data_IF_160565916589
#
_entry.id   IF_160565916589
#
_cell.length_a   1.000
_cell.length_b   1.000
_cell.length_c   1.000
_cell.angle_alpha   90.00
_cell.angle_beta   90.00
_cell.angle_gamma   90.00
#
_symmetry.space_group_name_H-M   'P 1'
#
loop_
_entity.id
_entity.type
_entity.pdbx_description
1 polymer ?
#
# COMPACT_ATOMS: atom_id res chain seq x y z
N UNK A 1 12.28 -10.25 -16.15
CA UNK A 1 11.78 -10.03 -14.77
C UNK A 1 12.57 -10.09 -14.09
N UNK A 2 12.56 -8.74 -13.20
CA UNK A 2 13.44 -8.31 -11.93
C UNK A 2 12.61 -8.70 -10.41
N UNK A 3 13.59 -9.09 -9.87
CA UNK A 3 12.94 -9.09 -8.44
C UNK A 3 13.37 -8.75 -7.37
N UNK A 4 14.15 -7.33 -7.79
CA UNK A 4 14.83 -6.52 -6.76
C UNK A 4 14.69 -6.05 -5.76
N UNK A 5 13.20 -6.42 -5.70
CA UNK A 5 12.24 -6.26 -3.99
C UNK A 5 11.68 -7.23 -3.41
N UNK A 6 12.63 -8.37 -3.89
CA UNK A 6 12.05 -9.85 -3.28
C UNK A 6 12.29 -9.63 -2.05
N UNK A 7 11.24 -10.11 -1.11
CA UNK A 7 11.33 -10.22 0.04
C UNK A 7 11.04 -8.79 1.31
N UNK A 8 11.12 -7.78 0.26
CA UNK A 8 10.90 -6.55 0.95
C UNK A 8 9.04 -6.70 0.88
N UNK A 9 8.94 -5.78 2.22
CA UNK A 9 7.53 -5.32 2.19
C UNK A 9 6.85 -4.15 2.36
N UNK A 10 5.98 -3.64 1.56
CA UNK A 10 5.57 -2.60 1.19
C UNK A 10 4.00 -1.94 1.28
N UNK A 11 4.16 -0.78 2.16
CA UNK A 11 2.85 0.34 2.35
C UNK A 11 3.15 1.11 1.12
N UNK A 12 1.75 1.29 0.51
CA UNK A 12 0.95 2.51 -0.22
C UNK A 12 0.58 3.51 -0.16
N UNK A 13 0.36 4.16 0.42
CA UNK A 13 -0.70 4.78 1.11
C UNK A 13 -1.54 5.96 -0.49
N UNK A 14 -2.82 6.02 -0.50
CA UNK A 14 -3.59 6.46 -1.64
C UNK A 14 -3.49 5.74 -2.89
N UNK A 15 -3.62 4.15 -2.85
CA UNK A 15 -3.29 3.70 -4.13
C UNK A 15 -4.25 2.88 -4.92
N UNK A 16 -5.63 3.54 -4.31
CA UNK A 16 -6.79 2.76 -5.24
C UNK A 16 -6.86 3.04 -6.46
N UNK A 17 -5.85 4.16 -6.91
CA UNK A 17 -6.05 4.57 -8.10
C UNK A 17 -4.88 5.36 -8.38
N UNK A 18 -4.46 5.83 -10.11
CA UNK A 18 -3.75 6.71 -10.18
C UNK A 18 -2.65 6.37 -9.98
N UNK A 19 -1.41 7.41 -9.49
CA UNK A 19 0.04 7.01 -8.92
C UNK A 19 0.41 6.19 -8.37
N UNK A 20 0.11 6.04 -6.97
CA UNK A 20 -0.14 4.91 -6.16
C UNK A 20 -0.42 3.83 -6.57
N UNK A 21 -1.51 4.10 -7.02
CA UNK A 21 -1.10 2.28 -7.87
C UNK A 21 -0.68 1.71 -8.73
N UNK A 22 -0.38 2.87 -9.86
CA UNK A 22 0.78 2.23 -10.55
C UNK A 22 2.28 1.90 -10.09
N UNK A 23 2.52 2.55 -8.77
CA UNK A 23 3.51 2.25 -7.75
C UNK A 23 3.75 0.94 -7.09
N UNK A 24 2.22 0.51 -6.96
CA UNK A 24 1.87 -0.50 -6.17
C UNK A 24 2.05 -1.83 -7.23
N UNK A 25 1.67 -1.69 -8.64
CA UNK A 25 1.61 -2.92 -9.29
C UNK A 25 3.42 -3.11 -10.07
N UNK A 26 4.24 -1.66 -10.08
CA UNK A 26 5.35 -2.03 -10.55
C UNK A 26 6.49 -2.70 -9.16
N UNK A 27 6.09 -2.17 -7.77
CA UNK A 27 6.52 -3.06 -6.74
C UNK A 27 6.71 -4.67 -6.81
N UNK A 28 4.77 -4.41 -6.74
CA UNK A 28 4.71 -6.17 -6.85
C UNK A 28 5.77 -6.89 -8.55
N UNK A 29 6.37 -6.21 -9.19
CA UNK A 29 6.33 -6.77 -10.63
C UNK A 29 8.00 -6.86 -9.64
N UNK A 30 8.13 -6.25 -9.18
CA UNK A 30 9.78 -6.20 -8.91
C UNK A 30 9.77 -7.44 -7.54
N UNK A 31 8.87 -7.92 -7.35
CA UNK A 31 8.83 -9.04 -6.15
C UNK A 31 8.81 -9.00 -4.80
N UNK A 32 8.13 -7.84 -4.70
CA UNK A 32 7.61 -7.07 -3.42
C UNK A 32 6.45 -7.58 -2.67
N UNK A 33 6.05 -7.91 -1.65
CA UNK A 33 4.80 -8.14 -0.49
C UNK A 33 4.40 -6.64 -0.55
N UNK A 34 3.39 -6.27 -1.18
CA UNK A 34 2.74 -4.66 -1.01
C UNK A 34 1.45 -5.05 -0.47
N UNK A 35 1.20 -4.00 0.19
CA UNK A 35 -0.24 -3.69 0.72
C UNK A 35 -1.07 -2.36 0.36
N UNK A 36 -1.65 -2.13 0.35
CA UNK A 36 -2.20 -0.36 -0.16
C UNK A 36 -2.91 -0.21 0.85
N UNK A 37 -3.44 1.35 0.78
CA UNK A 37 -4.12 1.72 1.35
C UNK A 37 -4.76 2.76 0.75
N UNK A 38 -6.30 3.56 1.14
CA UNK A 38 -7.05 4.26 0.91
C UNK A 38 -8.29 4.54 1.71
N UNK A 39 -8.46 5.77 1.62
CA UNK A 39 -9.81 6.26 2.76
C UNK A 39 -11.03 5.56 1.47
N UNK A 40 -10.78 5.68 0.17
CA UNK A 40 -11.75 5.07 -0.71
C UNK A 40 -12.01 3.62 -0.66
N UNK A 41 -13.04 3.34 0.02
CA UNK A 41 -13.36 1.36 0.15
C UNK A 41 -13.55 0.42 -0.68
N UNK A 42 -14.15 1.17 -1.48
CA UNK A 42 -14.80 0.59 -2.56
C UNK A 42 -13.71 0.18 -3.49
N UNK A 43 -12.57 1.47 -3.86
CA UNK A 43 -11.82 1.64 -4.99
C UNK A 43 -10.73 1.03 -4.48
N UNK A 44 -10.83 0.64 -2.89
CA UNK A 44 -9.55 0.05 -2.77
C UNK A 44 -9.65 -1.50 -2.82
N UNK A 45 -11.06 -1.90 -2.74
CA UNK A 45 -11.05 -2.81 -2.96
C UNK A 45 -10.94 -3.54 -4.21
N UNK A 46 -11.60 -2.71 -5.20
CA UNK A 46 -11.88 -3.00 -6.70
C UNK A 46 -10.24 -3.02 -7.23
N UNK A 47 -9.45 -2.15 -6.15
CA UNK A 47 -7.76 -2.43 -6.77
C UNK A 47 -6.64 -3.34 -6.28
N UNK A 48 -7.77 -3.74 -4.88
CA UNK A 48 -6.79 -5.25 -4.19
C UNK A 48 -6.80 -6.37 -5.20
N UNK A 49 -8.40 -6.50 -5.44
CA UNK A 49 -8.56 -7.72 -6.37
C UNK A 49 -7.58 -7.32 -8.09
N UNK A 50 -7.53 -6.09 -8.79
CA UNK A 50 -6.78 -6.36 -9.45
C UNK A 50 -5.55 -6.51 -9.56
N UNK A 51 -4.86 -5.91 -8.97
CA UNK A 51 -3.00 -6.00 -8.45
C UNK A 51 -3.16 -7.46 -7.59
N UNK A 52 -4.18 -8.05 -7.23
CA UNK A 52 -4.20 -9.53 -6.22
C UNK A 52 -3.02 -9.12 -5.12
N UNK A 53 -3.08 -8.26 -4.31
CA UNK A 53 -2.83 -7.57 -3.21
C UNK A 53 -3.66 -7.55 -2.11
N UNK A 54 -3.44 -6.97 -0.94
CA UNK A 54 -3.89 -7.01 0.55
C UNK A 54 -4.46 -5.02 0.69
N UNK A 55 -5.34 -4.92 0.96
CA UNK A 55 -5.51 -3.70 1.27
C UNK A 55 -6.00 -3.10 2.88
N UNK A 56 -5.74 -1.64 2.94
CA UNK A 56 -5.90 -1.51 4.52
C UNK A 56 -6.56 -0.40 4.61
N UNK A 57 -7.68 0.44 4.80
CA UNK A 57 -8.54 1.07 5.19
C UNK A 57 -7.80 2.11 5.62
N UNK A 58 -7.31 2.97 5.87
CA UNK A 58 -6.53 3.92 6.14
C UNK A 58 -6.90 5.27 6.28
N UNK A 59 -6.78 6.12 7.25
CA UNK A 59 -7.23 7.86 7.18
C UNK A 59 -5.78 7.95 7.39
N UNK A 60 -4.78 8.66 6.31
CA UNK A 60 -3.46 8.76 7.12
C UNK A 60 -3.36 9.86 8.03
N UNK A 61 -4.58 11.38 8.20
CA UNK A 61 -4.18 12.29 9.02
C UNK A 61 -4.58 11.33 10.35
N UNK A 62 -4.82 10.22 10.80
CA UNK A 62 -5.27 9.33 12.25
C UNK A 62 -3.88 8.71 12.50
N UNK A 63 -3.51 8.86 13.43
CA UNK A 63 -2.58 8.61 14.17
C UNK A 63 -2.68 7.25 14.54
N UNK A 64 -3.83 6.48 15.18
CA UNK A 64 -4.36 5.65 15.46
C UNK A 64 -4.33 4.32 13.93
N UNK A 65 -4.85 5.02 12.78
CA UNK A 65 -5.25 4.38 11.81
C UNK A 65 -3.44 3.53 11.35
N UNK A 66 -2.50 5.10 11.74
CA UNK A 66 -1.11 4.28 11.50
C UNK A 66 -0.62 3.00 11.94
N UNK A 67 -1.25 3.13 13.15
CA UNK A 67 -0.53 1.99 14.42
C UNK A 67 -1.18 1.02 13.85
N UNK A 68 -2.45 0.87 13.71
CA UNK A 68 -2.95 -0.48 13.82
C UNK A 68 -3.00 -0.71 12.21
N UNK A 69 -2.62 -0.20 11.11
CA UNK A 69 -1.84 -0.77 9.73
C UNK A 69 -0.43 -1.23 9.97
N UNK A 70 0.20 -0.79 10.43
CA UNK A 70 1.43 -1.18 11.09
C UNK A 70 1.89 -2.59 11.48
N UNK A 71 1.06 -2.45 12.53
CA UNK A 71 1.04 -3.92 13.58
C UNK A 71 0.38 -5.21 12.79
N UNK A 72 -0.83 -4.55 11.69
CA UNK A 72 -1.44 -5.70 10.63
C UNK A 72 -0.36 -5.99 9.75
N UNK A 73 0.36 -5.41 9.09
CA UNK A 73 1.39 -5.84 8.23
C UNK A 73 2.08 -6.38 8.95
N UNK A 74 3.28 -6.40 9.95
CA UNK A 74 4.15 -6.96 10.93
C UNK A 74 3.32 -8.35 10.92
N UNK A 75 2.07 -8.19 11.41
CA UNK A 75 1.54 -9.83 11.43
C UNK A 75 1.33 -10.72 10.50
N UNK A 76 0.89 -10.23 9.36
CA UNK A 76 0.68 -10.73 8.24
C UNK A 76 2.30 -11.03 7.54
N UNK A 77 2.97 -9.97 7.52
CA UNK A 77 3.76 -10.32 6.66
C UNK A 77 5.48 -10.38 7.35
N UNK A 78 5.66 -9.82 8.35
CA UNK A 78 7.06 -9.59 9.37
C UNK A 78 7.66 -8.46 9.67
N UNK A 79 7.46 -7.78 8.72
CA UNK A 79 7.91 -6.73 8.80
C UNK A 79 7.78 -5.76 7.51
N UNK A 80 7.77 -4.24 7.76
CA UNK A 80 7.34 -3.24 6.99
C UNK A 80 8.91 -2.57 6.37
N UNK A 81 9.32 -2.81 5.15
CA UNK A 81 10.76 -2.18 4.82
C UNK A 81 10.70 -0.58 3.99
N UNK A 82 9.44 -0.77 3.37
CA UNK A 82 8.87 0.82 2.35
C UNK A 82 7.86 1.01 2.67
N UNK A 83 7.75 2.34 2.80
CA UNK A 83 6.80 3.05 3.30
C UNK A 83 6.45 3.89 2.11
N UNK A 84 5.87 4.43 1.08
CA UNK A 84 5.53 5.13 0.44
C UNK A 84 4.18 6.27 0.71
N UNK A 85 4.15 7.11 0.83
CA UNK A 85 3.17 8.22 1.89
C UNK A 85 2.63 8.88 0.55
N UNK A 86 1.81 8.24 -0.52
CA UNK A 86 1.94 9.17 -1.39
C UNK A 86 -0.12 9.84 -1.48
N UNK A 87 -0.95 9.32 -0.40
CA UNK A 87 -2.09 10.05 0.10
C UNK A 87 -1.49 11.41 0.85
N UNK A 88 -0.42 11.45 0.84
CA UNK A 88 0.06 12.98 1.99
C UNK A 88 0.37 13.85 1.03
N UNK A 89 0.77 13.73 -0.19
CA UNK A 89 1.02 14.61 -1.08
C UNK A 89 0.10 14.83 -2.04
N UNK A 90 0.05 16.14 -2.67
CA UNK A 90 -0.85 16.46 -3.06
C UNK A 90 -1.71 16.38 -3.84
N UNK A 91 -2.35 16.43 -2.94
CA UNK A 91 -2.90 16.29 -3.13
C UNK A 91 -4.00 17.38 -3.00
N UNK A 92 -3.13 18.45 -3.14
CA UNK A 92 -3.52 19.33 -3.07
C UNK A 92 -4.48 19.64 -3.87
N UNK A 93 -4.11 19.15 -3.87
CA UNK A 93 -5.17 19.31 -4.21
C UNK A 93 -4.65 19.34 -4.61
#
# INVERSE_FOLDING_TARGET
>A
MTERLKGKVALITGAAQGLGKEMANSMIEEGAVVFISDINESELKKTCNELSCQGINLDVTKSEDWISAIEFIKNEAGSLNILVNNAGIGNGG
#
